data_IF_555180785091
#
_entry.id   IF_555180785091
#
_cell.length_a   1.000
_cell.length_b   1.000
_cell.length_c   1.000
_cell.angle_alpha   90.00
_cell.angle_beta   90.00
_cell.angle_gamma   90.00
#
_symmetry.space_group_name_H-M   'P 1'
#
loop_
_entity.id
_entity.type
_entity.pdbx_description
1 polymer ?
#
# COMPACT_ATOMS: atom_id res chain seq x y z
N UNK A 1 -25.97 -4.49 -6.69
CA UNK A 1 -25.60 -5.19 -7.88
C UNK A 1 -23.71 -5.41 -7.04
N UNK A 2 -23.77 -5.92 -6.00
CA UNK A 2 -22.67 -6.95 -5.72
C UNK A 2 -22.93 -8.31 -6.27
N UNK A 3 -22.42 -8.62 -7.76
CA UNK A 3 -22.15 -10.37 -7.66
C UNK A 3 -21.94 -10.59 -6.81
N UNK A 4 -22.97 -11.81 -6.39
CA UNK A 4 -22.70 -12.74 -5.35
C UNK A 4 -21.18 -13.01 -6.21
N UNK A 5 -20.24 -13.82 -5.37
CA UNK A 5 -19.59 -14.52 -6.49
C UNK A 5 -19.91 -15.23 -7.09
N UNK A 6 -20.29 -15.39 -8.21
CA UNK A 6 -20.21 -16.76 -8.62
C UNK A 6 -19.43 -17.44 -9.40
N UNK A 7 -18.04 -17.64 -8.27
CA UNK A 7 -17.10 -18.67 -8.51
C UNK A 7 -17.92 -19.57 -7.65
N UNK A 8 -18.84 -20.66 -8.07
CA UNK A 8 -18.79 -21.87 -7.87
C UNK A 8 -17.85 -22.59 -7.74
N UNK A 9 -17.16 -22.20 -6.26
CA UNK A 9 -15.75 -22.85 -5.92
C UNK A 9 -16.42 -24.20 -5.58
N UNK A 10 -16.08 -25.42 -5.75
CA UNK A 10 -16.47 -26.73 -6.12
C UNK A 10 -16.25 -26.63 -4.38
N UNK A 11 -17.61 -26.98 -3.41
CA UNK A 11 -17.67 -26.60 -1.79
C UNK A 11 -17.41 -28.16 -1.78
N UNK A 12 -16.35 -29.02 -2.33
CA UNK A 12 -16.12 -30.08 -2.02
C UNK A 12 -14.68 -29.57 -1.07
N UNK A 13 -14.91 -29.99 0.72
CA UNK A 13 -13.83 -30.43 1.26
C UNK A 13 -12.71 -31.36 0.59
N UNK A 14 -12.19 -30.83 -0.15
CA UNK A 14 -10.47 -31.58 -0.87
C UNK A 14 -9.84 -31.90 0.42
N UNK A 15 -9.87 -32.75 0.95
CA UNK A 15 -8.07 -33.28 1.61
C UNK A 15 -7.58 -33.36 1.13
N UNK A 16 -6.23 -33.00 1.33
CA UNK A 16 -4.92 -32.97 0.31
C UNK A 16 -4.74 -34.44 0.31
N UNK A 17 -4.35 -34.29 -1.38
CA UNK A 17 -4.15 -35.44 -1.42
C UNK A 17 -2.41 -35.92 -2.51
N UNK A 18 -2.36 -36.74 -2.49
CA UNK A 18 -0.80 -37.09 -2.80
C UNK A 18 -1.06 -36.36 -4.71
N UNK A 19 -2.19 -36.75 -5.28
CA UNK A 19 -2.64 -36.07 -6.53
C UNK A 19 -2.59 -34.65 -6.27
N UNK A 20 -3.56 -34.22 -5.67
CA UNK A 20 -3.71 -32.40 -5.65
C UNK A 20 -2.38 -32.04 -5.50
N UNK A 21 -1.65 -32.48 -4.36
CA UNK A 21 -0.25 -31.90 -4.36
C UNK A 21 0.83 -31.83 -5.45
N UNK A 22 0.73 -33.20 -6.57
CA UNK A 22 1.60 -32.82 -7.20
C UNK A 22 1.11 -32.33 -8.63
N UNK A 23 -0.15 -32.23 -8.47
CA UNK A 23 -1.04 -31.05 -9.71
C UNK A 23 -0.54 -29.78 -9.16
N UNK A 24 -0.59 -29.51 -7.59
CA UNK A 24 0.01 -28.31 -7.60
C UNK A 24 1.60 -27.91 -8.20
N UNK A 25 2.40 -28.79 -7.52
CA UNK A 25 3.74 -29.01 -8.11
C UNK A 25 3.89 -28.63 -9.79
N UNK A 26 2.94 -29.73 -10.14
CA UNK A 26 2.56 -29.26 -11.73
C UNK A 26 2.45 -27.74 -12.38
N UNK A 27 1.56 -27.40 -11.81
CA UNK A 27 1.06 -26.08 -11.59
C UNK A 27 2.32 -24.57 -11.76
N UNK A 28 2.99 -24.69 -10.53
CA UNK A 28 3.87 -24.02 -9.55
C UNK A 28 5.24 -24.22 -11.15
N UNK A 29 5.47 -25.41 -11.62
CA UNK A 29 6.44 -25.48 -12.56
C UNK A 29 5.68 -24.90 -14.07
N UNK A 30 4.54 -24.90 -14.27
CA UNK A 30 4.04 -23.90 -15.69
C UNK A 30 4.22 -23.08 -15.32
N UNK A 31 4.37 -22.36 -14.55
CA UNK A 31 5.01 -20.89 -14.22
C UNK A 31 6.49 -20.48 -14.26
N UNK A 32 6.93 -21.26 -13.00
CA UNK A 32 8.43 -21.20 -12.84
C UNK A 32 9.60 -21.48 -14.20
N UNK A 33 8.99 -22.59 -14.58
CA UNK A 33 9.93 -22.82 -16.05
C UNK A 33 9.98 -22.17 -16.90
N UNK A 34 9.08 -21.25 -17.41
CA UNK A 34 9.37 -20.49 -18.22
C UNK A 34 9.91 -18.47 -17.82
N UNK A 35 9.81 -18.46 -16.67
CA UNK A 35 10.34 -17.88 -16.23
C UNK A 35 11.98 -17.60 -15.60
N UNK A 36 12.18 -18.76 -15.34
CA UNK A 36 13.64 -19.74 -15.39
C UNK A 36 13.97 -19.59 -16.69
N UNK A 37 13.75 -19.73 -17.95
CA UNK A 37 14.05 -20.37 -19.55
C UNK A 37 13.92 -18.66 -19.81
N UNK A 38 14.09 -17.72 -19.70
CA UNK A 38 13.80 -16.74 -20.15
C UNK A 38 14.85 -15.82 -19.20
N UNK A 39 15.51 -15.81 -17.79
CA UNK A 39 16.47 -15.08 -17.26
C UNK A 39 17.50 -16.13 -17.39
N UNK A 40 17.38 -17.92 -17.54
CA UNK A 40 18.79 -18.46 -17.42
C UNK A 40 20.05 -18.09 -18.40
N UNK A 41 19.64 -17.41 -19.85
CA UNK A 41 20.61 -17.25 -20.56
C UNK A 41 21.58 -15.83 -19.88
N UNK A 42 21.06 -14.65 -19.04
CA UNK A 42 21.42 -14.11 -18.45
C UNK A 42 22.33 -14.42 -16.77
N UNK A 43 22.01 -15.84 -16.56
CA UNK A 43 22.54 -16.05 -15.15
C UNK A 43 23.90 -16.44 -15.73
N UNK A 44 23.88 -17.38 -16.75
CA UNK A 44 24.86 -17.89 -17.90
C UNK A 44 25.78 -16.82 -18.16
N UNK A 45 25.41 -15.58 -18.57
CA UNK A 45 26.18 -14.76 -19.27
C UNK A 45 27.10 -14.32 -17.87
N UNK A 46 26.21 -13.99 -16.59
CA UNK A 46 27.12 -13.55 -15.58
C UNK A 46 28.26 -14.89 -14.67
N UNK A 47 27.59 -15.93 -14.92
CA UNK A 47 28.60 -16.47 -14.47
C UNK A 47 30.01 -16.98 -15.36
N UNK A 48 29.81 -16.91 -16.69
CA UNK A 48 30.88 -16.81 -17.47
C UNK A 48 31.73 -15.52 -18.11
N UNK A 49 31.04 -14.45 -16.87
CA UNK A 49 32.11 -12.91 -17.84
C UNK A 49 32.34 -12.90 -15.77
N UNK A 50 31.76 -12.87 -14.85
CA UNK A 50 32.25 -12.95 -13.33
C UNK A 50 32.49 -13.63 -12.66
N UNK A 51 32.44 -15.18 -13.54
CA UNK A 51 33.20 -16.18 -12.51
C UNK A 51 32.77 -16.41 -11.44
N UNK A 52 33.08 -17.72 -10.55
CA UNK A 52 33.17 -18.01 -9.48
C UNK A 52 31.49 -18.27 -8.95
N UNK A 53 30.87 -19.02 -10.08
CA UNK A 53 29.32 -18.90 -9.43
C UNK A 53 28.67 -17.69 -9.46
N UNK A 54 28.93 -16.33 -9.86
CA UNK A 54 28.29 -15.23 -9.38
C UNK A 54 27.59 -14.75 -10.35
N UNK A 55 25.80 -16.26 -10.31
CA UNK A 55 25.13 -15.55 -11.11
C UNK A 55 24.01 -14.42 -11.15
N UNK A 56 24.29 -13.99 -9.86
CA UNK A 56 23.28 -12.88 -9.44
C UNK A 56 23.73 -11.27 -9.81
N UNK A 57 25.47 -11.77 -10.09
CA UNK A 57 26.63 -10.31 -10.33
C UNK A 57 26.47 -9.96 -9.08
N UNK A 58 26.78 -10.15 -7.61
CA UNK A 58 26.80 -9.64 -6.31
C UNK A 58 28.21 -9.20 -6.41
N UNK A 59 28.87 -10.50 -5.91
CA UNK A 59 30.43 -9.92 -6.27
C UNK A 59 30.75 -9.01 -7.08
N UNK A 60 30.45 -9.12 -8.20
CA UNK A 60 31.20 -8.10 -9.52
C UNK A 60 30.46 -6.90 -9.08
N UNK A 61 29.24 -6.53 -8.17
CA UNK A 61 28.97 -5.62 -7.80
C UNK A 61 29.56 -4.64 -6.77
N UNK A 62 29.98 -5.76 -5.32
CA UNK A 62 30.51 -5.00 -4.82
C UNK A 62 32.32 -4.45 -5.61
N UNK A 63 32.71 -4.92 -6.41
CA UNK A 63 33.70 -4.89 -6.68
C UNK A 63 33.99 -3.42 -7.61
N UNK A 64 33.09 -3.22 -8.49
CA UNK A 64 32.57 -2.05 -8.49
C UNK A 64 32.08 -0.48 -8.08
N UNK A 65 31.32 -1.01 -7.33
CA UNK A 65 30.65 0.03 -6.45
C UNK A 65 31.96 0.84 -5.14
N UNK A 66 32.96 0.83 -5.49
CA UNK A 66 34.30 1.46 -4.69
C UNK A 66 34.08 2.64 -4.62
N UNK A 67 33.59 3.26 -3.39
CA UNK A 67 33.73 4.52 -3.05
C UNK A 67 31.97 4.86 -2.47
N UNK A 68 31.36 4.16 -2.73
CA UNK A 68 29.50 4.07 -2.22
C UNK A 68 29.93 4.26 -0.70
N UNK A 69 28.93 4.61 0.16
CA UNK A 69 29.16 4.90 1.70
C UNK A 69 28.67 3.47 2.24
N UNK A 70 29.58 2.83 3.20
CA UNK A 70 29.04 1.69 3.45
C UNK A 70 28.37 2.26 5.11
N UNK A 71 27.18 1.20 5.51
CA UNK A 71 26.75 1.44 6.10
C UNK A 71 27.16 1.54 7.86
N UNK A 72 28.34 1.06 7.99
CA UNK A 72 29.34 0.87 9.08
C UNK A 72 29.72 2.72 8.98
N UNK A 73 30.32 2.60 8.19
CA UNK A 73 30.82 4.26 8.02
C UNK A 73 29.86 5.38 7.82
N UNK A 74 28.69 5.46 7.55
CA UNK A 74 27.29 6.35 7.56
C UNK A 74 27.47 6.31 8.77
N UNK A 75 27.10 5.41 9.68
CA UNK A 75 26.93 5.12 11.10
C UNK A 75 27.89 5.87 11.72
N UNK A 76 28.75 5.44 11.74
CA UNK A 76 30.31 6.35 12.10
C UNK A 76 30.62 7.58 11.68
N UNK A 77 29.86 8.16 11.04
CA UNK A 77 30.17 9.81 10.85
C UNK A 77 29.04 10.55 11.10
N UNK A 78 27.78 9.76 10.53
CA UNK A 78 26.71 10.83 11.21
C UNK A 78 25.92 10.48 12.16
N UNK A 79 26.21 9.29 12.76
CA UNK A 79 25.02 8.62 14.13
C UNK A 79 24.07 7.58 13.47
N UNK A 80 23.79 6.67 14.59
CA UNK A 80 23.11 5.73 14.36
C UNK A 80 21.35 6.63 13.96
N UNK A 81 21.18 7.75 14.83
CA UNK A 81 19.73 8.16 14.86
C UNK A 81 19.98 8.51 13.79
N UNK A 82 20.71 9.79 13.12
CA UNK A 82 20.57 10.04 11.43
C UNK A 82 20.39 8.93 10.73
N UNK A 83 21.09 7.86 10.89
CA UNK A 83 20.67 6.74 9.66
C UNK A 83 19.24 6.15 9.39
N UNK A 84 18.56 6.11 10.94
CA UNK A 84 17.13 5.50 10.77
C UNK A 84 16.54 6.65 10.51
N UNK A 85 16.61 7.69 11.17
CA UNK A 85 15.47 9.26 10.36
C UNK A 85 16.08 9.41 8.73
N UNK A 86 17.03 9.15 8.58
CA UNK A 86 17.32 8.66 6.75
C UNK A 86 16.41 7.71 6.07
N UNK A 87 16.78 6.49 7.19
CA UNK A 87 16.09 5.02 6.37
C UNK A 87 14.48 5.42 6.43
N UNK A 88 13.94 5.89 7.53
CA UNK A 88 12.22 5.93 7.32
C UNK A 88 12.10 6.87 6.71
N UNK A 89 12.80 8.45 6.55
CA UNK A 89 12.45 9.59 5.76
C UNK A 89 12.52 9.61 4.26
N UNK A 90 13.84 9.12 4.26
CA UNK A 90 14.13 9.23 2.58
C UNK A 90 13.42 7.85 1.70
N UNK A 91 13.35 6.46 2.16
CA UNK A 91 12.97 5.54 2.16
C UNK A 91 11.83 5.51 1.69
N UNK A 92 10.53 6.46 2.74
CA UNK A 92 8.99 6.59 2.18
C UNK A 92 8.99 8.04 1.24
N UNK A 93 9.81 8.62 0.73
CA UNK A 93 9.68 9.43 0.09
C UNK A 93 9.87 9.06 -1.39
N UNK A 94 10.95 8.05 -1.13
CA UNK A 94 11.33 7.77 -2.44
C UNK A 94 10.99 6.39 -3.02
N UNK A 95 9.75 5.76 -2.01
CA UNK A 95 8.58 4.72 -2.60
C UNK A 95 7.60 5.83 -3.21
N UNK A 96 7.23 6.51 -2.87
CA UNK A 96 6.04 7.34 -3.04
C UNK A 96 6.51 7.98 -4.61
N UNK A 97 7.38 8.67 -4.92
CA UNK A 97 8.08 9.37 -5.22
C UNK A 97 9.36 10.30 -5.10
N UNK A 98 10.20 9.82 -5.59
CA UNK A 98 11.77 10.60 -6.03
C UNK A 98 11.61 10.01 -7.57
N UNK A 99 12.19 11.45 -8.46
CA UNK A 99 11.98 10.74 -9.63
C UNK A 99 13.33 11.17 -10.43
N UNK A 100 13.75 10.45 -11.17
CA UNK A 100 14.98 10.66 -12.33
C UNK A 100 15.98 10.02 -11.50
N UNK A 101 17.73 10.27 -10.77
CA UNK A 101 18.45 9.43 -10.72
C UNK A 101 18.33 9.92 -9.02
N UNK A 102 17.08 9.54 -8.42
CA UNK A 102 17.18 10.53 -6.84
C UNK A 102 16.85 11.67 -6.61
N UNK A 103 16.93 12.79 -7.66
CA UNK A 103 17.21 13.83 -7.54
C UNK A 103 15.68 14.96 -7.94
N UNK A 104 14.45 14.18 -8.12
CA UNK A 104 13.49 15.36 -8.48
C UNK A 104 12.44 14.84 -7.40
N UNK A 105 11.96 16.07 -6.42
CA UNK A 105 11.27 15.90 -4.97
C UNK A 105 9.99 16.21 -5.35
N UNK A 106 9.02 15.69 -5.07
CA UNK A 106 7.41 15.97 -5.13
C UNK A 106 7.69 17.31 -4.29
N UNK A 107 6.34 18.24 -3.83
CA UNK A 107 6.28 19.19 -2.82
C UNK A 107 6.01 18.59 -1.34
N UNK A 108 6.45 19.12 -0.62
CA UNK A 108 6.92 18.60 0.71
C UNK A 108 5.07 18.17 1.14
N UNK A 109 3.89 19.27 1.34
CA UNK A 109 2.70 19.10 1.05
C UNK A 109 2.02 17.49 0.91
N UNK A 110 2.68 17.18 -0.60
CA UNK A 110 2.21 15.77 -0.84
C UNK A 110 2.70 14.83 -0.32
N UNK A 111 4.03 14.44 -0.05
CA UNK A 111 4.67 13.61 1.24
C UNK A 111 3.40 13.59 2.46
N UNK A 112 3.25 15.19 3.18
CA UNK A 112 2.76 14.43 3.86
C UNK A 112 0.78 14.24 4.32
N UNK A 113 0.37 14.07 2.95
CA UNK A 113 -0.73 13.89 2.46
C UNK A 113 -0.06 11.95 2.07
N UNK A 114 0.63 11.99 1.96
CA UNK A 114 0.35 10.13 1.16
C UNK A 114 1.30 9.99 2.62
N UNK A 115 1.49 10.06 3.57
CA UNK A 115 2.02 10.13 5.21
C UNK A 115 0.87 9.77 5.94
N UNK A 116 -0.19 10.65 5.73
CA UNK A 116 -1.38 10.48 6.38
C UNK A 116 -2.12 9.38 5.60
N UNK A 117 -2.55 9.47 4.27
CA UNK A 117 -3.13 8.21 3.94
C UNK A 117 -2.58 6.59 3.55
N UNK A 118 -0.98 6.74 3.92
CA UNK A 118 -0.37 5.45 4.60
C UNK A 118 -0.81 5.38 6.00
N UNK A 119 -0.69 6.04 6.65
CA UNK A 119 -1.23 5.58 8.00
C UNK A 119 -2.84 5.30 8.42
N UNK A 120 -3.77 5.93 7.27
CA UNK A 120 -4.81 5.66 7.30
C UNK A 120 -5.30 4.06 6.76
N UNK A 121 -4.62 3.69 5.67
CA UNK A 121 -4.34 2.31 5.26
C UNK A 121 -3.61 1.44 5.91
N UNK A 122 -3.04 1.89 7.24
CA UNK A 122 -2.24 0.92 8.04
C UNK A 122 -3.43 0.86 9.44
N UNK A 123 -4.52 1.77 9.47
CA UNK A 123 -5.42 1.57 10.70
C UNK A 123 -6.56 0.52 9.75
N UNK A 124 -6.21 0.56 8.57
CA UNK A 124 -7.30 -0.52 8.04
C UNK A 124 -6.89 -1.64 7.86
N UNK A 125 -5.25 -2.08 7.55
CA UNK A 125 -4.86 -3.22 7.77
C UNK A 125 -4.73 -3.63 9.00
N UNK A 126 -4.72 -2.84 10.57
CA UNK A 126 -5.03 -3.29 11.51
C UNK A 126 -7.00 -3.86 11.86
N UNK A 127 -7.71 -3.07 11.34
CA UNK A 127 -9.05 -3.64 11.50
C UNK A 127 -9.30 -5.04 10.59
N UNK A 128 -8.99 -4.79 9.53
CA UNK A 128 -8.53 -6.11 8.44
C UNK A 128 -7.71 -7.47 10.08
N UNK A 129 -6.42 -6.94 10.22
CA UNK A 129 -6.17 -7.92 11.30
C UNK A 129 -6.74 -8.89 12.30
N UNK A 130 -7.50 -7.44 13.26
CA UNK A 130 -8.50 -7.71 14.40
C UNK A 130 -10.33 -8.63 13.71
N UNK A 131 -9.84 -8.57 12.55
CA UNK A 131 -11.05 -9.29 11.76
C UNK A 131 -10.66 -10.87 11.76
N UNK A 132 -9.40 -10.68 11.53
CA UNK A 132 -8.74 -11.90 11.26
C UNK A 132 -9.01 -12.84 12.38
N UNK A 133 -8.19 -12.04 13.24
CA UNK A 133 -8.00 -12.90 14.77
C UNK A 133 -9.49 -13.17 15.74
N UNK A 134 -10.10 -11.90 15.79
CA UNK A 134 -11.22 -12.30 16.62
C UNK A 134 -12.34 -12.76 16.26
N UNK A 135 -12.61 -12.60 14.65
CA UNK A 135 -13.98 -12.89 14.16
C UNK A 135 -14.33 -14.46 13.71
N UNK A 136 -15.80 -14.42 13.36
CA UNK A 136 -15.94 -16.06 13.06
C UNK A 136 -16.57 -15.79 11.90
N UNK A 137 -17.23 -16.26 10.63
CA UNK A 137 -16.45 -16.74 9.14
C UNK A 137 -17.17 -15.67 8.27
N UNK A 138 -17.52 -14.63 8.40
CA UNK A 138 -18.27 -13.78 7.76
C UNK A 138 -16.90 -13.33 7.03
N UNK A 139 -15.63 -13.31 6.82
CA UNK A 139 -14.79 -13.05 6.02
C UNK A 139 -15.23 -13.67 5.06
N UNK A 140 -15.93 -12.82 4.32
CA UNK A 140 -16.06 -12.71 2.70
C UNK A 140 -15.25 -12.70 1.84
N UNK A 141 -13.95 -14.53 2.23
CA UNK A 141 -13.03 -14.67 1.72
C UNK A 141 -12.97 -15.80 1.30
N UNK A 142 -13.07 -16.80 0.36
CA UNK A 142 -12.60 -18.17 -0.32
C UNK A 142 -11.45 -18.41 0.41
N UNK A 143 -10.87 -19.58 0.48
CA UNK A 143 -10.04 -20.56 0.84
C UNK A 143 -8.43 -19.93 -0.07
N UNK A 144 -9.01 -19.84 -1.02
CA UNK A 144 -7.93 -19.55 -1.53
C UNK A 144 -7.41 -18.04 -1.81
N UNK A 145 -7.99 -17.25 -1.91
CA UNK A 145 -8.03 -16.06 -1.48
C UNK A 145 -6.94 -15.66 0.20
N UNK A 146 -7.71 -16.50 1.12
CA UNK A 146 -6.75 -16.55 2.37
C UNK A 146 -5.24 -17.39 1.90
N UNK A 147 -5.16 -18.04 1.03
CA UNK A 147 -3.68 -18.38 0.74
C UNK A 147 -2.97 -17.47 0.07
N UNK A 148 -3.57 -16.51 -0.88
CA UNK A 148 -3.08 -15.92 -1.94
C UNK A 148 -2.99 -14.62 -0.51
N UNK A 149 -3.16 -14.62 0.11
CA UNK A 149 -2.84 -13.43 1.17
C UNK A 149 -2.31 -13.63 1.92
N UNK A 150 -1.95 -14.97 2.14
CA UNK A 150 -0.69 -15.56 3.38
C UNK A 150 0.53 -15.38 2.41
N UNK A 151 0.83 -16.21 1.39
CA UNK A 151 1.88 -15.92 0.16
C UNK A 151 1.84 -14.49 0.40
N UNK A 152 1.11 -13.64 -0.66
CA UNK A 152 1.46 -12.00 -0.70
C UNK A 152 1.96 -11.81 1.17
N UNK A 153 1.84 -12.31 2.03
CA UNK A 153 2.49 -11.65 3.31
C UNK A 153 3.91 -11.79 3.78
N UNK A 154 4.06 -13.40 3.13
CA UNK A 154 5.49 -13.82 2.83
C UNK A 154 6.61 -13.11 2.03
N UNK A 155 5.70 -12.67 0.49
CA UNK A 155 6.52 -11.86 -0.16
C UNK A 155 6.78 -10.61 0.45
N UNK A 156 5.82 -9.59 0.82
CA UNK A 156 5.90 -8.81 1.73
C UNK A 156 7.25 -8.86 2.40
N UNK A 157 7.01 -10.11 3.78
CA UNK A 157 8.33 -10.10 4.57
C UNK A 157 9.78 -10.34 3.67
N UNK A 158 9.81 -11.07 2.42
CA UNK A 158 10.73 -11.31 2.04
C UNK A 158 11.12 -9.79 1.40
N UNK A 159 10.54 -9.10 0.53
CA UNK A 159 11.04 -7.62 0.20
C UNK A 159 11.25 -7.30 1.22
N UNK A 160 10.52 -6.38 2.82
CA UNK A 160 11.42 -6.13 3.79
C UNK A 160 12.87 -6.36 4.28
N UNK A 161 12.83 -7.96 4.07
CA UNK A 161 14.24 -8.13 4.65
C UNK A 161 15.53 -8.34 3.62
N UNK A 162 14.87 -8.68 2.13
CA UNK A 162 16.00 -8.17 1.04
C UNK A 162 16.49 -6.82 1.01
N UNK A 163 15.55 -5.60 1.34
CA UNK A 163 15.79 -4.30 1.67
C UNK A 163 16.70 -3.98 2.99
N UNK A 164 16.06 -4.54 4.16
CA UNK A 164 16.81 -4.76 5.52
C UNK A 164 18.40 -5.25 5.26
N UNK A 165 18.45 -6.24 4.82
CA UNK A 165 19.84 -6.91 4.54
C UNK A 165 20.28 -5.95 3.31
N UNK A 166 20.30 -5.74 2.17
CA UNK A 166 21.05 -4.30 1.11
C UNK A 166 21.37 -3.76 2.47
N UNK A 167 20.69 -2.81 2.85
CA UNK A 167 20.92 -1.59 3.78
C UNK A 167 21.75 -1.90 5.02
N UNK A 168 22.35 -3.37 5.21
CA UNK A 168 23.38 -3.85 6.48
C UNK A 168 24.85 -3.29 5.64
N UNK A 169 25.05 -3.67 4.42
CA UNK A 169 26.08 -3.61 3.68
C UNK A 169 26.37 -1.86 2.82
N UNK A 170 25.63 -1.24 2.29
CA UNK A 170 25.58 -0.26 2.27
C UNK A 170 24.47 0.95 2.03
N UNK A 171 24.28 1.77 2.48
CA UNK A 171 23.41 2.93 2.65
C UNK A 171 22.80 2.96 1.36
N UNK A 172 21.19 2.38 1.21
CA UNK A 172 20.66 2.53 0.22
C UNK A 172 19.09 2.50 0.59
N UNK A 173 18.69 3.27 0.72
CA UNK A 173 17.25 3.78 1.59
C UNK A 173 16.67 4.20 0.26
N UNK A 174 16.68 3.23 -0.35
CA UNK A 174 15.27 4.07 -1.84
C UNK A 174 14.35 3.07 -1.50
N UNK A 175 12.60 3.43 -2.02
CA UNK A 175 12.00 2.98 -2.17
C UNK A 175 11.76 1.70 -3.43
N UNK A 176 12.58 1.87 -4.34
CA UNK A 176 12.78 1.19 -5.55
C UNK A 176 12.90 -0.43 -5.18
N UNK A 177 13.57 -0.20 -4.51
CA UNK A 177 13.67 -1.99 -3.66
C UNK A 177 12.76 -2.80 -3.48
N UNK A 178 11.65 -1.63 -2.85
CA UNK A 178 10.23 -2.48 -2.71
C UNK A 178 9.58 -3.03 -3.94
N UNK A 179 9.55 -2.87 -5.21
CA UNK A 179 9.25 -2.36 -6.51
C UNK A 179 8.43 -4.14 -7.00
N UNK A 180 9.46 -4.93 -6.87
CA UNK A 180 8.94 -6.83 -6.77
C UNK A 180 7.99 -6.90 -6.04
N UNK A 181 7.55 -6.39 -4.96
CA UNK A 181 6.82 -6.51 -3.91
C UNK A 181 5.52 -5.36 -4.06
N UNK A 182 5.35 -4.38 -5.15
CA UNK A 182 4.08 -3.59 -5.50
C UNK A 182 2.69 -4.38 -5.80
N UNK A 183 2.60 -5.85 -6.15
CA UNK A 183 1.43 -6.37 -6.69
C UNK A 183 1.19 -6.74 -5.07
N UNK A 184 1.96 -7.65 -4.06
CA UNK A 184 0.97 -7.87 -2.62
C UNK A 184 0.97 -6.36 -2.35
N UNK A 185 2.00 -5.38 -1.51
CA UNK A 185 1.84 -4.24 -1.47
C UNK A 185 0.14 -3.49 -1.45
N UNK A 186 0.03 -3.97 -3.24
CA UNK A 186 -1.02 -2.74 -3.49
C UNK A 186 -2.50 -3.63 -3.43
N UNK A 187 -2.14 -5.34 -2.89
CA UNK A 187 -3.55 -5.93 -2.44
C UNK A 187 -4.25 -5.88 -0.64
N UNK A 188 -2.41 -5.66 -0.27
CA UNK A 188 -3.02 -5.11 1.23
C UNK A 188 -3.46 -3.23 1.76
N UNK A 189 -3.20 -2.52 0.53
CA UNK A 189 -3.62 -1.28 0.52
C UNK A 189 -4.91 -1.39 -0.13
N UNK A 190 -5.75 -2.25 -0.79
CA UNK A 190 -6.60 -2.71 -1.20
C UNK A 190 -7.62 -3.30 -0.35
N UNK A 191 -7.21 -4.20 0.54
CA UNK A 191 -7.78 -4.89 1.55
C UNK A 191 -8.23 -3.90 2.82
N UNK A 192 -7.37 -3.18 3.06
CA UNK A 192 -7.25 -2.15 3.99
C UNK A 192 -7.88 -1.14 3.84
N UNK A 193 -8.24 -0.46 2.87
CA UNK A 193 -8.92 0.55 2.11
C UNK A 193 -11.03 -0.09 1.99
N UNK A 194 -10.93 -1.59 1.56
CA UNK A 194 -11.93 -2.26 2.13
C UNK A 194 -12.46 -2.26 3.18
N UNK A 195 -11.37 -2.44 4.26
CA UNK A 195 -11.94 -2.31 5.94
C UNK A 195 -12.35 -1.09 6.25
N UNK A 196 -11.40 0.16 6.26
CA UNK A 196 -11.86 1.60 6.14
C UNK A 196 -13.34 1.62 5.53
N UNK A 197 -13.93 1.23 4.32
CA UNK A 197 -15.11 1.21 3.94
C UNK A 197 -16.22 0.77 4.87
N UNK A 198 -16.12 -0.61 5.85
CA UNK A 198 -17.12 -0.42 6.94
C UNK A 198 -17.43 0.47 7.72
N UNK A 199 -18.82 0.66 7.96
CA UNK A 199 -19.36 1.71 8.75
C UNK A 199 -18.69 2.52 10.61
N UNK A 200 -18.57 1.04 10.89
CA UNK A 200 -17.89 1.21 12.45
C UNK A 200 -16.17 1.48 11.96
N UNK A 201 -15.30 1.31 11.34
CA UNK A 201 -14.52 1.09 11.10
C UNK A 201 -13.79 2.57 10.18
N UNK A 202 -14.81 3.22 9.30
CA UNK A 202 -14.61 4.00 8.90
C UNK A 202 -14.83 5.34 9.43
N UNK A 203 -16.06 4.80 10.36
CA UNK A 203 -16.42 5.98 11.45
C UNK A 203 -15.33 6.54 12.84
N UNK A 204 -15.04 5.23 12.96
CA UNK A 204 -13.94 5.42 13.89
C UNK A 204 -12.22 5.92 13.29
N UNK A 205 -12.16 5.61 12.09
CA UNK A 205 -10.13 5.97 11.87
C UNK A 205 -10.92 7.73 11.41
N UNK A 206 -12.51 8.01 10.57
CA UNK A 206 -12.55 9.19 10.61
C UNK A 206 -12.39 10.22 11.38
N UNK A 207 -12.54 10.00 12.20
CA UNK A 207 -12.84 10.33 14.09
C UNK A 207 -11.56 10.87 13.98
N UNK A 208 -10.68 10.08 14.20
CA UNK A 208 -8.79 9.74 14.41
C UNK A 208 -8.54 10.75 13.20
N UNK A 209 -8.91 11.10 12.47
CA UNK A 209 -8.30 11.55 11.29
C UNK A 209 -8.91 13.12 11.70
N UNK A 210 -10.18 13.19 12.22
CA UNK A 210 -10.48 14.81 12.70
C UNK A 210 -9.96 15.12 13.40
N UNK A 211 -9.77 14.63 14.39
CA UNK A 211 -9.01 14.69 15.65
C UNK A 211 -7.02 15.37 15.22
N UNK A 212 -6.74 14.23 14.19
CA UNK A 212 -5.37 15.10 14.11
C UNK A 212 -5.26 16.56 13.04
N UNK A 213 -6.48 16.41 12.58
CA UNK A 213 -6.82 17.73 11.73
C UNK A 213 -7.04 18.79 12.72
N UNK A 214 -7.81 18.61 13.50
CA UNK A 214 -7.72 19.96 14.40
C UNK A 214 -6.67 19.88 15.73
N UNK A 215 -5.62 18.74 15.74
CA UNK A 215 -4.37 18.92 16.51
C UNK A 215 -3.60 19.83 15.90
N UNK A 216 -3.59 19.47 14.35
CA UNK A 216 -2.31 20.00 13.33
C UNK A 216 -2.71 21.76 13.43
N UNK A 217 -4.16 22.31 13.62
CA UNK A 217 -4.62 23.63 13.69
C UNK A 217 -4.26 23.63 14.97
N UNK A 218 -4.38 23.40 15.53
CA UNK A 218 -4.31 23.75 17.09
C UNK A 218 -2.44 24.17 17.27
N UNK A 219 -1.75 23.46 16.69
CA UNK A 219 -0.42 23.46 16.81
C UNK A 219 -0.01 24.56 15.57
N UNK A 220 -0.65 24.97 14.33
CA UNK A 220 -0.44 26.10 13.54
C UNK A 220 -0.78 26.83 14.52
N UNK A 221 -1.41 27.48 15.20
CA UNK A 221 -1.64 28.62 16.07
C UNK A 221 -0.38 29.19 16.56
N UNK A 222 0.47 28.25 17.01
CA UNK A 222 2.00 28.30 17.86
C UNK A 222 3.03 28.19 16.97
N UNK A 223 2.91 27.52 15.77
CA UNK A 223 3.59 27.59 14.69
C UNK A 223 3.79 27.10 13.10
N UNK A 224 4.43 28.12 12.29
CA UNK A 224 3.68 28.53 11.06
C UNK A 224 4.17 26.96 10.39
N UNK A 225 4.50 25.77 10.82
CA UNK A 225 4.99 25.24 9.87
C UNK A 225 4.13 24.12 9.71
N UNK A 226 2.65 24.23 9.18
CA UNK A 226 1.64 23.36 8.26
C UNK A 226 1.05 24.31 7.52
N UNK A 227 0.98 23.96 6.27
CA UNK A 227 -0.21 24.54 5.52
C UNK A 227 -1.59 24.35 5.68
N UNK A 228 -2.10 25.06 5.41
CA UNK A 228 -3.65 25.76 5.74
C UNK A 228 -4.07 24.21 5.01
N UNK A 229 -3.82 24.69 3.42
CA UNK A 229 -4.60 23.50 2.51
C UNK A 229 -4.37 21.87 3.15
N UNK A 230 -3.35 21.37 3.14
CA UNK A 230 -2.76 20.21 4.07
C UNK A 230 -3.74 19.97 4.81
N UNK A 231 -3.97 20.62 6.12
CA UNK A 231 -5.05 20.31 7.14
C UNK A 231 -6.20 19.97 6.71
N UNK A 232 -6.69 21.28 6.05
CA UNK A 232 -7.78 21.08 5.29
C UNK A 232 -8.05 19.79 4.29
N UNK A 233 -7.39 19.47 3.76
CA UNK A 233 -7.57 18.33 2.86
C UNK A 233 -7.19 16.74 3.93
N UNK A 234 -6.43 16.68 4.92
CA UNK A 234 -6.44 15.51 5.71
C UNK A 234 -7.93 15.66 6.56
N UNK A 235 -8.74 17.19 7.33
CA UNK A 235 -9.93 17.21 7.84
C UNK A 235 -11.08 16.48 6.33
N UNK A 236 -10.93 17.19 5.38
CA UNK A 236 -12.19 16.19 3.98
C UNK A 236 -11.80 15.09 4.45
N UNK A 237 -10.46 14.33 4.36
CA UNK A 237 -10.03 12.74 4.89
C UNK A 237 -11.53 12.74 5.37
N UNK A 238 -11.05 13.26 6.68
CA UNK A 238 -11.64 12.39 7.61
C UNK A 238 -13.34 12.66 7.78
N UNK A 239 -13.83 13.72 7.44
CA UNK A 239 -14.90 13.78 6.79
C UNK A 239 -15.89 12.86 6.23
N UNK A 240 -15.10 12.39 5.11
CA UNK A 240 -15.43 11.42 3.79
C UNK A 240 -15.43 10.64 4.87
N UNK A 241 -14.23 9.65 5.36
CA UNK A 241 -14.38 8.63 6.41
C UNK A 241 -15.57 8.56 7.05
N UNK A 242 -16.13 9.62 8.23
CA UNK A 242 -17.15 9.58 8.97
C UNK A 242 -18.66 9.54 8.64
N UNK A 243 -18.68 10.27 6.95
CA UNK A 243 -20.19 10.12 6.27
C UNK A 243 -20.14 9.37 5.70
N UNK A 244 -19.14 8.52 5.22
CA UNK A 244 -19.49 6.95 3.75
C UNK A 244 -20.30 5.78 4.68
N UNK A 245 -20.91 5.71 5.92
CA UNK A 245 -22.16 5.17 6.07
C UNK A 245 -23.30 5.75 5.28
N UNK A 246 -23.29 6.66 5.29
CA UNK A 246 -24.29 7.52 4.78
C UNK A 246 -24.53 7.59 2.99
N UNK A 247 -23.38 7.72 2.63
CA UNK A 247 -23.21 7.09 1.18
C UNK A 247 -23.33 5.98 0.44
N UNK A 248 -22.73 4.86 1.54
CA UNK A 248 -23.23 3.83 1.13
C UNK A 248 -24.33 3.22 2.00
N UNK A 249 -25.49 3.92 1.94
CA UNK A 249 -26.92 3.74 2.49
C UNK A 249 -27.57 2.69 1.05
N UNK A 250 -28.32 1.64 1.25
CA UNK A 250 -28.68 0.56 0.73
C UNK A 250 -28.53 -0.58 0.04
N UNK A 251 -26.96 -1.12 0.36
CA UNK A 251 -26.43 -2.01 0.59
C UNK A 251 -25.59 -2.54 1.23
N UNK A 252 -25.80 -2.41 2.42
CA UNK A 252 -25.54 -3.10 3.37
C UNK A 252 -26.97 -3.15 4.34
N UNK A 253 -27.18 -4.42 4.98
CA UNK A 253 -28.09 -4.39 5.94
C UNK A 253 -27.36 -4.09 7.39
N UNK A 254 -26.73 -3.25 7.23
CA UNK A 254 -25.72 -2.39 8.57
C UNK A 254 -26.88 -1.11 8.86
N UNK A 255 -28.01 -1.40 9.70
CA UNK A 255 -28.41 -0.18 10.70
C UNK A 255 -27.28 0.92 10.41
N UNK A 256 -27.55 2.11 9.98
CA UNK A 256 -26.90 2.62 9.97
C UNK A 256 -26.65 3.40 11.85
N UNK A 257 -25.37 2.63 12.17
CA UNK A 257 -25.18 2.79 13.37
C UNK A 257 -25.60 3.98 14.34
N UNK A 258 -26.65 4.76 15.05
CA UNK A 258 -26.49 6.16 15.04
C UNK A 258 -27.14 6.85 14.63
N UNK A 259 -27.59 6.75 13.57
CA UNK A 259 -28.53 7.88 12.44
C UNK A 259 -30.12 7.86 12.80
N UNK A 260 -30.44 9.03 13.12
CA UNK A 260 -31.75 9.06 13.22
C UNK A 260 -32.77 8.56 12.51
N UNK A 261 -33.63 7.28 12.77
CA UNK A 261 -34.51 6.83 11.66
C UNK A 261 -35.11 7.58 10.51
N UNK A 262 -35.55 9.21 10.83
CA UNK A 262 -36.04 10.06 9.64
C UNK A 262 -34.82 10.38 8.77
N UNK A 263 -33.76 10.36 9.32
CA UNK A 263 -32.38 10.08 8.12
C UNK A 263 -32.41 8.89 7.21
N UNK A 264 -32.39 7.70 7.70
CA UNK A 264 -32.21 6.85 7.01
C UNK A 264 -34.11 6.34 6.46
N UNK A 265 -35.68 6.61 6.98
CA UNK A 265 -36.13 6.70 5.83
C UNK A 265 -36.41 7.82 4.57
N UNK A 266 -35.43 8.61 4.95
CA UNK A 266 -35.28 9.25 3.83
C UNK A 266 -34.32 9.03 2.67
N UNK A 267 -33.05 8.25 2.82
CA UNK A 267 -32.25 7.64 2.08
C UNK A 267 -32.47 6.78 1.67
N UNK A 268 -33.60 6.08 2.32
CA UNK A 268 -34.18 4.92 1.41
C UNK A 268 -34.99 5.08 0.36
N UNK A 269 -34.98 6.01 -0.12
CA UNK A 269 -36.35 6.90 -0.90
C UNK A 269 -35.76 6.37 -2.76
N UNK A 270 -36.55 5.30 -3.50
CA UNK A 270 -36.06 4.67 -4.69
C UNK A 270 -35.64 5.85 -5.27
N UNK A 271 -35.56 7.20 -5.48
CA UNK A 271 -34.84 8.00 -6.41
C UNK A 271 -33.63 8.70 -6.19
N UNK A 272 -33.13 8.04 -4.90
CA UNK A 272 -31.57 8.69 -4.02
C UNK A 272 -30.80 7.14 -4.68
N UNK A 273 -31.34 6.17 -5.17
CA UNK A 273 -30.72 5.14 -5.33
C UNK A 273 -29.64 5.22 -6.64
N UNK A 274 -30.03 5.63 -7.56
CA UNK A 274 -28.66 6.34 -8.69
C UNK A 274 -27.61 7.23 -8.44
N UNK A 275 -27.84 8.45 -7.50
CA UNK A 275 -26.89 8.85 -6.82
C UNK A 275 -25.91 8.80 -5.89
N UNK A 276 -26.78 7.69 -4.81
CA UNK A 276 -26.21 7.40 -3.92
C UNK A 276 -24.85 5.81 -4.59
N UNK A 277 -25.47 5.62 -5.27
CA UNK A 277 -24.30 4.55 -6.66
C UNK A 277 -23.55 4.68 -7.33
N UNK A 278 -23.69 6.11 -7.34
CA UNK A 278 -22.31 7.00 -7.94
C UNK A 278 -21.51 7.77 -6.81
N UNK A 279 -22.18 8.15 -6.22
CA UNK A 279 -21.27 8.61 -4.62
C UNK A 279 -20.71 7.83 -4.04
N UNK A 280 -21.22 6.16 -3.57
CA UNK A 280 -20.09 5.04 -3.54
C UNK A 280 -18.81 4.90 -4.44
N UNK A 281 -19.88 4.65 -5.45
CA UNK A 281 -17.96 4.22 -6.74
C UNK A 281 -17.72 5.50 -6.48
N UNK A 282 -17.54 6.82 -6.32
CA UNK A 282 -16.30 7.78 -6.22
C UNK A 282 -16.03 7.89 -4.97
N UNK A 283 -16.30 7.69 -3.48
CA UNK A 283 -16.05 7.98 -2.37
C UNK A 283 -14.95 6.17 -2.45
N UNK A 284 -15.31 4.94 -2.94
CA UNK A 284 -14.58 3.89 -3.30
C UNK A 284 -13.22 4.04 -3.56
N UNK A 285 -13.67 4.78 -5.19
CA UNK A 285 -12.33 5.35 -6.15
C UNK A 285 -11.34 6.83 -5.87
N UNK A 286 -12.00 7.47 -5.00
CA UNK A 286 -11.43 8.20 -5.19
C UNK A 286 -10.04 8.18 -4.48
N UNK A 287 -9.47 7.77 -3.37
CA UNK A 287 -7.46 7.96 -3.32
C UNK A 287 -7.21 7.42 -4.59
N UNK A 288 -7.73 6.48 -5.14
CA UNK A 288 -6.86 5.95 -6.63
C UNK A 288 -6.98 6.79 -7.65
N UNK A 289 -7.89 7.42 -8.00
CA UNK A 289 -7.81 8.12 -8.70
C UNK A 289 -7.46 9.41 -8.30
N UNK A 290 -7.25 10.33 -7.41
CA UNK A 290 -6.41 10.99 -6.56
C UNK A 290 -4.65 10.47 -7.45
N UNK A 291 -4.63 9.57 -6.78
CA UNK A 291 -3.11 8.79 -6.86
C UNK A 291 -2.85 8.89 -8.15
N UNK A 292 -3.42 8.56 -8.69
CA UNK A 292 -3.61 8.36 -10.67
C UNK A 292 -3.55 9.84 -11.26
N UNK A 293 -4.44 11.01 -11.18
CA UNK A 293 -4.20 12.39 -11.11
C UNK A 293 -2.66 13.24 -10.61
N UNK A 294 -2.94 12.56 -9.79
CA UNK A 294 -1.04 12.98 -9.79
C UNK A 294 0.06 12.69 -9.77
N UNK A 295 -0.17 11.19 -10.39
CA UNK A 295 1.13 10.45 -11.24
C UNK A 295 0.87 11.33 -12.86
N UNK A 296 -0.17 11.19 -13.47
CA UNK A 296 -0.06 12.47 -14.60
C UNK A 296 0.20 13.61 -14.84
N UNK A 297 0.06 14.37 -13.21
CA UNK A 297 0.37 15.47 -13.08
C UNK A 297 2.03 15.36 -12.54
N UNK A 298 2.67 14.68 -12.49
CA UNK A 298 4.11 14.82 -11.53
C UNK A 298 5.06 15.24 -12.99
N UNK A 299 5.22 14.72 -14.16
CA UNK A 299 6.20 14.91 -16.06
C UNK A 299 5.92 16.65 -15.56
N UNK A 300 4.48 17.39 -15.17
CA UNK A 300 4.61 18.58 -15.70
C UNK A 300 4.99 19.81 -14.52
N UNK A 301 4.51 19.21 -13.37
CA UNK A 301 4.56 19.82 -12.15
C UNK A 301 5.87 19.45 -11.55
N UNK A 302 6.58 18.64 -11.65
CA UNK A 302 7.75 18.48 -10.71
C UNK A 302 8.94 18.09 -11.46
N UNK A 303 9.23 16.89 -12.81
CA UNK A 303 9.93 16.77 -13.66
C UNK A 303 10.45 17.53 -14.60
N UNK A 304 10.01 18.07 -15.28
CA UNK A 304 10.55 19.40 -16.40
C UNK A 304 10.69 20.80 -15.65
N UNK A 305 10.17 21.16 -14.66
CA UNK A 305 10.43 22.33 -13.75
C UNK A 305 11.55 22.43 -13.13
N UNK A 306 12.26 20.99 -12.65
CA UNK A 306 13.43 20.61 -12.19
C UNK A 306 14.84 20.10 -13.12
N UNK A 307 14.25 19.17 -14.13
CA UNK A 307 15.17 18.92 -15.36
C UNK A 307 15.52 20.48 -16.20
N UNK A 308 14.76 21.37 -15.94
CA UNK A 308 15.34 23.06 -16.47
C UNK A 308 16.03 23.81 -15.99
N UNK A 309 17.26 23.17 -15.38
CA UNK A 309 18.02 23.98 -14.24
C UNK A 309 19.05 22.98 -14.56
#
# INVERSE_FOLDING_TARGET
VWLAPAAQLDAGHHRPSRRSFLDGIGAALLIALPAVLIIAPLWLRNVTIYGGWDFLGLQMHDRVVVGQPTTAEWIAREGFINYLERAMGFTFRSFWGIFGWMGVFMEPRVYTLLLVFSGVLLLGLLWALVRFICGRPEADMDRFQFWVLGLFGVMVLAVFASFAWYNLKFVQHQGRYFFWGLLPISAFAALAWRELMQPLQGKVTGFLTLVLAAALVLASLRTDMTDRLTILLIGMLGVMLMLQPFLLSGSVDAIIIGAPHRVQHWLDRPALRPLLGVLRVVAWGSPFLILFLLDLMIPFRYILPQLGK
#
